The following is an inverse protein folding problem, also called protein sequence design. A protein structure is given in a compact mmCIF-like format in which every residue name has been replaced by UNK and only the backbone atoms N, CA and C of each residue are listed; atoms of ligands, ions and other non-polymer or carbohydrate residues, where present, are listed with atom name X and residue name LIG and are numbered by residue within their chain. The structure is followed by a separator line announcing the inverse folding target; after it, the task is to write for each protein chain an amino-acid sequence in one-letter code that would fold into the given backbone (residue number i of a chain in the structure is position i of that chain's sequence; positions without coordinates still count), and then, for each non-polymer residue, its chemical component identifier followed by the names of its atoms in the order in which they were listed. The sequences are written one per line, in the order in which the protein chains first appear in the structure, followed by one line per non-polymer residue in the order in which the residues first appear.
data_IF_142232995921
#
_entry.id   IF_142232995921
#
_cell.length_a   1.000
_cell.length_b   1.000
_cell.length_c   1.000
_cell.angle_alpha   90.00
_cell.angle_beta   90.00
_cell.angle_gamma   90.00
#
_symmetry.space_group_name_H-M   'P 1'
#
loop_
_entity.id
_entity.type
_entity.pdbx_description
1 polymer ?
#
# COMPACT_ATOMS: atom_id res chain seq x y z
N UNK A 1 31.84 -26.72 -2.06
CA UNK A 1 30.84 -27.62 -3.03
C UNK A 1 29.59 -27.69 -3.86
N UNK A 2 29.82 -27.12 -4.47
CA UNK A 2 28.66 -27.24 -5.82
C UNK A 2 27.21 -27.03 -5.06
N UNK A 3 26.56 -25.34 -5.43
CA UNK A 3 25.44 -25.45 -5.75
C UNK A 3 24.64 -25.68 -6.69
N UNK A 4 23.58 -27.11 -6.32
CA UNK A 4 22.22 -27.59 -7.44
C UNK A 4 21.70 -26.93 -7.88
N UNK A 5 21.43 -25.68 -8.60
CA UNK A 5 20.24 -24.95 -9.16
C UNK A 5 18.93 -25.86 -9.72
N UNK A 6 17.80 -25.76 -8.47
CA UNK A 6 16.52 -26.26 -8.84
C UNK A 6 15.88 -25.81 -10.00
N UNK A 7 16.78 -25.12 -11.33
CA UNK A 7 16.18 -24.40 -12.73
C UNK A 7 15.86 -25.13 -13.96
N UNK A 8 15.38 -26.62 -13.95
CA UNK A 8 15.15 -27.37 -15.05
C UNK A 8 14.41 -28.73 -15.00
N UNK A 9 12.97 -28.21 -14.94
CA UNK A 9 11.99 -29.37 -14.64
C UNK A 9 10.36 -28.45 -15.25
N UNK A 10 10.55 -27.50 -16.24
CA UNK A 10 9.51 -27.19 -17.09
C UNK A 10 9.82 -27.36 -18.72
N UNK A 11 10.25 -28.36 -19.51
CA UNK A 11 10.46 -28.46 -21.17
C UNK A 11 10.54 -29.55 -21.44
N UNK A 12 9.51 -30.35 -21.10
CA UNK A 12 9.04 -32.15 -21.34
C UNK A 12 7.20 -32.25 -21.79
N UNK A 13 7.04 -30.73 -22.81
CA UNK A 13 5.28 -30.66 -23.21
C UNK A 13 5.16 -30.76 -24.80
N UNK A 14 6.12 -30.75 -25.27
CA UNK A 14 6.48 -30.78 -27.06
C UNK A 14 6.28 -31.70 -27.09
N UNK A 15 5.52 -32.52 -27.41
CA UNK A 15 5.15 -33.40 -28.14
C UNK A 15 3.54 -34.46 -27.96
N UNK A 16 3.14 -34.34 -29.54
CA UNK A 16 1.92 -34.17 -30.06
C UNK A 16 0.58 -33.45 -29.62
N UNK A 17 0.61 -32.75 -30.93
CA UNK A 17 -0.71 -32.68 -31.88
C UNK A 17 -0.79 -31.76 -32.96
N UNK A 18 -0.86 -31.96 -33.81
CA UNK A 18 -1.65 -31.21 -35.11
C UNK A 18 -2.41 -30.06 -34.81
N UNK A 19 -2.26 -29.79 -33.53
CA UNK A 19 -2.92 -28.51 -33.28
C UNK A 19 -2.28 -26.94 -33.86
N UNK A 20 -3.41 -26.21 -34.06
CA UNK A 20 -3.02 -25.05 -34.67
C UNK A 20 -2.26 -23.66 -33.42
N UNK A 21 -1.20 -23.59 -34.45
CA UNK A 21 -0.24 -22.67 -33.54
C UNK A 21 -1.14 -21.76 -32.49
N UNK A 22 -2.14 -21.11 -33.26
CA UNK A 22 -2.87 -20.24 -32.42
C UNK A 22 -3.36 -20.79 -31.23
N UNK A 23 -4.02 -21.76 -31.08
CA UNK A 23 -4.90 -22.86 -30.22
C UNK A 23 -3.78 -23.36 -29.44
N UNK A 24 -2.59 -23.24 -29.21
CA UNK A 24 -1.56 -23.91 -27.83
C UNK A 24 -1.57 -22.54 -27.34
N UNK A 25 -1.07 -22.12 -28.10
CA UNK A 25 -1.00 -20.16 -27.47
C UNK A 25 -1.79 -19.36 -26.85
N UNK A 26 -3.04 -19.95 -27.06
CA UNK A 26 -4.62 -19.20 -26.16
C UNK A 26 -4.70 -20.36 -24.90
N UNK A 27 -3.92 -21.63 -25.15
CA UNK A 27 -4.50 -22.75 -23.93
C UNK A 27 -3.33 -22.13 -23.49
N UNK A 28 -1.74 -22.29 -23.83
CA UNK A 28 -0.60 -21.86 -23.08
C UNK A 28 -1.16 -20.34 -21.95
N UNK A 29 -1.58 -19.49 -22.44
CA UNK A 29 -1.55 -18.18 -21.79
C UNK A 29 -3.17 -18.29 -20.78
N UNK A 30 -4.27 -19.30 -21.06
CA UNK A 30 -5.08 -19.53 -19.84
C UNK A 30 -4.75 -20.53 -18.91
N UNK A 31 -3.62 -21.63 -18.62
CA UNK A 31 -2.96 -22.02 -18.03
C UNK A 31 -2.22 -21.44 -17.25
N UNK A 32 -1.48 -20.07 -18.11
CA UNK A 32 -0.86 -19.08 -16.90
C UNK A 32 -1.62 -17.86 -16.30
N UNK A 33 -2.30 -17.71 -16.87
CA UNK A 33 -3.59 -17.06 -16.17
C UNK A 33 -4.32 -18.07 -14.92
N UNK A 34 -4.12 -19.01 -14.91
CA UNK A 34 -4.56 -19.95 -13.51
C UNK A 34 -3.94 -20.14 -12.65
N UNK A 35 -1.89 -20.00 -12.84
CA UNK A 35 -1.11 -20.43 -12.42
C UNK A 35 -0.94 -19.06 -12.15
N UNK A 36 -1.36 -17.75 -11.97
CA UNK A 36 -1.36 -16.29 -11.49
C UNK A 36 -0.05 -15.75 -12.35
N UNK A 37 0.41 -16.08 -13.15
CA UNK A 37 1.41 -16.04 -14.19
C UNK A 37 1.08 -14.70 -15.53
N UNK A 38 0.41 -13.73 -14.91
CA UNK A 38 -0.14 -12.77 -15.60
C UNK A 38 0.80 -12.15 -16.63
N UNK A 39 1.99 -12.12 -16.54
CA UNK A 39 3.04 -11.46 -17.59
C UNK A 39 3.35 -12.49 -18.66
N UNK A 40 3.37 -13.82 -18.10
CA UNK A 40 3.62 -15.03 -19.48
C UNK A 40 1.59 -15.08 -20.09
N UNK A 41 1.24 -14.68 -19.36
CA UNK A 41 -0.50 -14.83 -19.68
C UNK A 41 -0.23 -13.71 -20.77
N UNK A 42 0.01 -13.00 -20.34
CA UNK A 42 -0.04 -11.34 -21.80
C UNK A 42 1.00 -11.69 -23.07
N UNK A 43 2.16 -12.40 -22.89
CA UNK A 43 2.95 -12.39 -23.61
C UNK A 43 2.43 -13.72 -24.85
N UNK A 44 1.89 -14.73 -24.33
CA UNK A 44 1.10 -15.76 -25.30
C UNK A 44 -0.30 -15.72 -25.78
N UNK A 45 -1.71 -14.31 -25.31
CA UNK A 45 -2.23 -13.62 -25.56
C UNK A 45 -2.10 -12.84 -26.80
N UNK A 46 -0.60 -12.07 -26.41
CA UNK A 46 -0.23 -11.05 -27.60
C UNK A 46 0.45 -11.96 -28.61
N UNK A 47 1.04 -12.89 -28.60
CA UNK A 47 1.64 -13.92 -29.80
C UNK A 47 -0.01 -14.63 -30.21
N UNK A 48 -0.78 -15.51 -29.41
CA UNK A 48 -1.91 -15.32 -30.47
C UNK A 48 -2.39 -14.82 -31.30
N UNK A 49 -2.80 -13.41 -30.47
CA UNK A 49 -3.34 -12.19 -31.61
C UNK A 49 -2.58 -11.75 -32.63
N UNK A 50 -1.24 -11.99 -32.67
CA UNK A 50 -0.45 -11.89 -34.06
C UNK A 50 -0.98 -12.55 -34.67
N UNK A 51 -0.93 -13.84 -34.52
CA UNK A 51 -1.27 -15.13 -35.92
C UNK A 51 -3.01 -14.51 -36.11
N UNK A 52 -3.59 -14.42 -35.34
CA UNK A 52 -4.97 -14.85 -35.77
C UNK A 52 -5.97 -13.48 -34.68
N UNK A 53 -5.83 -12.23 -35.53
CA UNK A 53 -6.93 -11.37 -34.29
C UNK A 53 -8.01 -11.40 -34.03
N UNK A 54 -8.69 -11.84 -32.93
CA UNK A 54 -9.63 -12.02 -32.74
C UNK A 54 -10.21 -11.64 -31.52
N UNK A 55 -11.80 -11.55 -31.12
CA UNK A 55 -11.88 -10.60 -30.25
C UNK A 55 -12.02 -11.12 -28.81
N UNK A 56 -11.89 -12.45 -28.95
CA UNK A 56 -11.19 -13.60 -28.01
C UNK A 56 -10.29 -13.39 -27.11
N UNK A 57 -9.32 -13.24 -28.06
CA UNK A 57 -7.59 -13.10 -27.65
C UNK A 57 -7.52 -11.25 -27.48
N UNK A 58 -8.12 -10.56 -27.75
CA UNK A 58 -7.70 -9.36 -27.49
C UNK A 58 -8.85 -9.26 -25.64
N UNK A 59 -9.65 -9.56 -26.17
CA UNK A 59 -10.30 -9.75 -24.06
C UNK A 59 -9.54 -10.28 -23.66
N UNK A 60 -8.46 -11.38 -24.09
CA UNK A 60 -7.94 -12.31 -22.74
C UNK A 60 -7.10 -11.45 -22.83
N UNK A 61 -6.23 -10.71 -23.62
CA UNK A 61 -4.94 -10.14 -23.34
C UNK A 61 -5.25 -8.90 -22.39
N UNK A 62 -6.47 -8.07 -22.56
CA UNK A 62 -7.25 -6.97 -21.85
C UNK A 62 -7.29 -7.50 -20.37
N UNK A 63 -8.16 -8.42 -19.87
CA UNK A 63 -7.75 -9.25 -18.58
C UNK A 63 -6.60 -9.47 -17.89
N UNK A 64 -5.47 -10.23 -18.92
CA UNK A 64 -4.59 -10.59 -18.19
C UNK A 64 -3.55 -8.98 -17.56
N UNK A 65 -3.86 -8.14 -18.64
CA UNK A 65 -2.92 -6.95 -18.07
C UNK A 65 -4.15 -6.37 -16.89
N UNK A 66 -5.11 -6.29 -16.69
CA UNK A 66 -5.54 -5.75 -15.49
C UNK A 66 -5.00 -6.76 -14.15
N UNK A 67 -5.12 -8.11 -14.28
CA UNK A 67 -4.54 -9.09 -13.62
C UNK A 67 -2.95 -8.85 -12.92
N UNK A 68 -2.06 -8.75 -13.87
CA UNK A 68 -0.82 -7.91 -13.85
C UNK A 68 -1.00 -7.38 -13.26
N UNK A 69 -1.73 -6.21 -13.74
CA UNK A 69 -1.40 -4.46 -12.83
C UNK A 69 -2.02 -4.69 -11.53
N UNK A 70 -3.04 -5.44 -11.48
CA UNK A 70 -3.54 -5.13 -9.94
C UNK A 70 -2.61 -6.09 -8.70
N UNK A 71 -2.01 -7.25 -9.59
CA UNK A 71 -1.29 -7.58 -8.80
C UNK A 71 0.00 -7.09 -8.76
N UNK A 72 0.62 -6.13 -9.14
CA UNK A 72 1.90 -5.10 -8.99
C UNK A 72 1.32 -4.02 -8.52
N UNK A 73 -0.01 -3.61 -8.30
CA UNK A 73 -0.42 -2.84 -7.54
C UNK A 73 -0.42 -3.31 -5.89
N UNK A 74 -0.78 -4.50 -5.55
CA UNK A 74 -0.80 -5.21 -4.63
C UNK A 74 1.08 -5.17 -3.96
N UNK A 75 1.56 -4.90 -4.13
CA UNK A 75 3.08 -5.47 -4.57
C UNK A 75 3.26 -3.96 -3.89
N UNK A 76 3.35 -2.97 -4.36
CA UNK A 76 3.40 -1.63 -3.84
C UNK A 76 2.85 -1.15 -2.79
N UNK A 77 1.50 -1.90 -2.62
CA UNK A 77 0.55 -1.34 -1.52
C UNK A 77 -0.57 -0.52 -2.00
N UNK A 78 -0.68 -0.60 -3.22
CA UNK A 78 -1.62 0.29 -4.39
C UNK A 78 -2.76 -0.45 -4.01
N UNK A 79 -3.76 -0.75 -2.53
CA UNK A 79 -4.45 -1.57 -2.55
C UNK A 79 -5.90 -0.91 -3.27
N UNK A 80 -5.83 0.56 -3.19
CA UNK A 80 -7.18 1.27 -4.47
C UNK A 80 -7.21 0.53 -5.85
N UNK A 81 -6.01 0.66 -6.48
CA UNK A 81 -5.50 0.63 -7.83
C UNK A 81 -6.04 -1.50 -8.11
N UNK A 82 -5.25 -2.06 -6.86
CA UNK A 82 -5.74 -3.26 -7.09
C UNK A 82 -7.16 -3.38 -6.85
N UNK A 83 -7.93 -2.94 -6.06
CA UNK A 83 -9.15 -3.07 -5.97
C UNK A 83 -10.06 -3.03 -7.34
N UNK A 84 -9.86 -1.80 -7.87
CA UNK A 84 -9.87 -1.05 -9.06
C UNK A 84 -10.33 -2.29 -10.18
N UNK A 85 -8.67 -2.86 -10.41
CA UNK A 85 -8.38 -3.27 -11.19
C UNK A 85 -9.47 -4.92 -11.09
N UNK A 86 -9.30 -5.65 -9.77
CA UNK A 86 -10.09 -6.89 -9.67
C UNK A 86 -11.25 -6.80 -9.99
N UNK A 87 -12.39 -5.74 -9.75
CA UNK A 87 -13.50 -5.09 -10.01
C UNK A 87 -14.18 -4.89 -11.47
N UNK A 88 -13.38 -4.59 -12.49
CA UNK A 88 -12.63 -4.31 -13.95
C UNK A 88 -13.04 -6.09 -13.96
N UNK A 89 -12.34 -6.84 -13.95
CA UNK A 89 -12.11 -8.24 -14.34
C UNK A 89 -13.17 -9.18 -14.27
N UNK A 90 -13.55 -9.04 -12.93
CA UNK A 90 -14.85 -9.41 -12.62
C UNK A 90 -16.05 -9.09 -13.56
N UNK A 91 -16.61 -7.62 -13.58
CA UNK A 91 -17.46 -6.91 -14.29
C UNK A 91 -17.34 -6.96 -15.44
N UNK A 92 -16.12 -7.01 -16.42
CA UNK A 92 -16.23 -6.96 -17.63
C UNK A 92 -16.87 -8.68 -18.23
N UNK A 93 -17.47 -8.30 -19.58
CA UNK A 93 -18.15 -9.68 -20.07
C UNK A 93 -16.99 -10.17 -20.79
N UNK A 94 -17.04 -11.42 -21.04
CA UNK A 94 -16.08 -12.00 -21.18
C UNK A 94 -16.87 -14.19 -20.79
N UNK A 95 -16.02 -14.77 -22.00
CA UNK A 95 -17.03 -16.08 -21.76
C UNK A 95 -16.77 -16.87 -20.62
N UNK A 96 -17.15 -18.15 -20.56
CA UNK A 96 -17.33 -18.70 -19.20
C UNK A 96 -15.86 -19.10 -19.08
N UNK A 97 -14.63 -19.36 -20.15
CA UNK A 97 -13.50 -20.37 -19.82
C UNK A 97 -13.02 -19.05 -19.01
N UNK A 98 -12.36 -18.05 -19.48
CA UNK A 98 -11.75 -17.50 -18.98
C UNK A 98 -12.71 -16.22 -17.46
N UNK A 99 -13.64 -16.61 -17.33
CA UNK A 99 -14.55 -15.72 -16.20
C UNK A 99 -13.97 -16.91 -15.82
N UNK A 100 -14.42 -18.71 -15.17
CA UNK A 100 -13.53 -19.76 -14.58
C UNK A 100 -11.89 -19.22 -13.96
N UNK A 101 -11.49 -19.21 -15.25
CA UNK A 101 -10.18 -18.84 -15.10
C UNK A 101 -9.40 -17.89 -14.14
N UNK A 102 -10.31 -16.72 -14.30
CA UNK A 102 -9.61 -15.35 -13.50
C UNK A 102 -10.29 -14.65 -12.39
N UNK A 103 -12.07 -15.38 -12.19
CA UNK A 103 -12.58 -15.03 -11.06
C UNK A 103 -12.22 -15.16 -9.67
N UNK A 104 -12.26 -16.84 -9.55
CA UNK A 104 -11.61 -16.88 -8.06
C UNK A 104 -10.04 -15.67 -7.94
N UNK A 105 -9.28 -15.90 -8.80
CA UNK A 105 -8.01 -15.03 -8.62
C UNK A 105 -8.28 -13.47 -8.34
N UNK A 106 -9.53 -12.91 -9.19
CA UNK A 106 -9.73 -11.57 -9.13
C UNK A 106 -10.34 -11.15 -7.91
N UNK A 107 -11.12 -12.51 -6.82
CA UNK A 107 -11.78 -12.38 -5.43
C UNK A 107 -10.78 -12.08 -5.18
N UNK A 108 -9.85 -13.45 -4.82
CA UNK A 108 -8.08 -13.53 -3.97
C UNK A 108 -7.84 -11.72 -4.07
N UNK A 109 -7.51 -11.16 -4.79
CA UNK A 109 -7.13 -9.87 -4.77
C UNK A 109 -7.46 -8.51 -4.47
N UNK A 110 -9.00 -8.58 -4.25
CA UNK A 110 -9.97 -8.24 -3.59
C UNK A 110 -9.54 -8.08 -2.28
N UNK A 111 -9.62 -9.56 -1.70
CA UNK A 111 -9.33 -9.60 -0.36
C UNK A 111 -8.40 -9.08 -0.05
N UNK A 112 -6.79 -9.42 -0.67
CA UNK A 112 -5.48 -8.93 -0.15
C UNK A 112 -5.90 -7.80 0.10
N UNK A 113 -6.67 -7.02 -1.48
CA UNK A 113 -6.19 -5.37 -1.24
C UNK A 113 -6.91 -4.99 0.12
N UNK A 114 -8.42 -5.41 0.78
CA UNK A 114 -9.12 -5.14 1.88
C UNK A 114 -8.42 -4.99 2.98
N UNK A 115 -7.29 -6.48 3.34
CA UNK A 115 -6.48 -6.82 4.40
C UNK A 115 -5.31 -5.77 4.32
N UNK A 116 -4.78 -5.00 2.75
CA UNK A 116 -3.83 -3.96 3.00
C UNK A 116 -4.66 -2.92 3.50
N UNK A 117 -5.63 -2.27 3.20
CA UNK A 117 -6.49 -1.27 3.41
C UNK A 117 -6.77 -0.79 5.18
N UNK A 118 -7.29 -2.35 5.50
CA UNK A 118 -7.25 -2.35 6.93
C UNK A 118 -6.03 -1.98 7.90
N UNK A 119 -4.98 -3.00 7.51
CA UNK A 119 -3.43 -2.55 8.35
C UNK A 119 -3.43 -0.84 8.22
N UNK A 120 -3.71 -0.25 7.08
CA UNK A 120 -3.16 0.59 6.58
C UNK A 120 -4.49 2.08 7.53
N UNK A 121 -5.73 1.81 7.80
CA UNK A 121 -6.33 2.20 8.80
C UNK A 121 -5.72 2.11 10.08
N UNK A 122 -5.63 1.11 10.52
CA UNK A 122 -4.67 0.65 11.53
C UNK A 122 -3.74 1.46 12.29
N UNK A 123 -2.84 1.61 11.12
CA UNK A 123 -1.33 2.00 11.00
C UNK A 123 -1.82 3.73 11.66
N UNK A 124 -2.39 4.09 10.57
CA UNK A 124 -2.95 5.68 10.62
C UNK A 124 -3.72 6.13 11.89
N UNK A 125 -4.56 5.37 13.06
CA UNK A 125 -5.11 5.37 14.43
C UNK A 125 -4.23 5.15 15.06
N UNK A 126 -3.39 4.28 15.04
CA UNK A 126 -2.18 4.68 16.04
C UNK A 126 -1.19 5.38 15.82
N UNK A 127 -0.87 6.17 14.92
CA UNK A 127 -0.26 7.21 14.39
C UNK A 127 -0.83 8.20 14.90
N UNK A 128 -2.28 8.59 15.18
CA UNK A 128 -3.24 9.99 15.41
C UNK A 128 -2.88 9.60 16.74
N UNK A 129 -2.89 8.80 17.61
CA UNK A 129 -2.79 8.68 18.97
C UNK A 129 -1.69 9.21 19.37
N UNK A 130 -0.35 8.74 18.81
CA UNK A 130 0.87 9.01 18.88
C UNK A 130 0.84 10.54 19.06
N UNK A 131 0.44 10.99 18.16
CA UNK A 131 0.29 12.92 17.78
C UNK A 131 -0.44 13.42 19.09
N UNK A 132 -1.58 12.97 19.19
CA UNK A 132 -2.52 13.26 19.89
C UNK A 132 -1.43 13.28 21.50
N UNK A 133 -1.05 12.30 22.14
CA UNK A 133 -0.24 12.27 23.54
C UNK A 133 0.87 13.38 23.54
N UNK A 134 1.49 13.40 21.90
CA UNK A 134 2.38 13.95 21.99
C UNK A 134 2.12 15.58 21.92
N UNK A 135 1.28 15.84 21.41
CA UNK A 135 0.27 17.17 21.87
C UNK A 135 0.40 17.63 23.07
N UNK A 136 -0.59 16.90 23.68
CA UNK A 136 -0.65 16.98 25.47
C UNK A 136 0.55 16.91 26.16
N UNK A 137 1.75 16.69 25.61
CA UNK A 137 3.05 16.71 26.47
C UNK A 137 3.19 18.12 25.95
N UNK A 138 3.36 18.82 24.91
CA UNK A 138 3.77 20.15 24.71
C UNK A 138 2.94 20.79 25.61
N UNK A 139 1.57 20.61 25.20
CA UNK A 139 0.58 22.05 25.90
C UNK A 139 1.60 21.78 27.43
N UNK A 140 1.68 20.69 28.30
CA UNK A 140 1.57 20.26 29.60
C UNK A 140 2.92 21.35 30.30
N UNK A 141 3.76 21.04 29.03
CA UNK A 141 5.42 21.79 29.03
C UNK A 141 5.04 22.97 29.01
N UNK A 142 4.35 23.90 28.40
CA UNK A 142 4.39 25.33 27.61
C UNK A 142 3.84 25.71 29.35
N UNK A 143 1.78 25.14 29.67
CA UNK A 143 1.82 25.28 30.84
C UNK A 143 2.74 25.65 32.28
N UNK A 144 3.37 24.51 32.36
CA UNK A 144 4.60 24.63 33.25
C UNK A 144 5.43 25.48 33.03
N UNK A 145 5.97 26.09 32.06
CA UNK A 145 6.60 26.98 32.04
C UNK A 145 5.92 28.71 32.31
N UNK A 146 4.79 28.70 32.00
CA UNK A 146 4.01 30.18 32.16
C UNK A 146 4.04 30.41 33.72
N UNK A 147 3.34 28.64 34.27
CA UNK A 147 3.58 29.01 35.82
C UNK A 147 4.75 30.00 36.47
N UNK A 148 5.82 28.99 36.16
CA UNK A 148 6.77 29.76 36.76
C UNK A 148 7.57 31.01 36.02
N UNK A 149 7.19 31.61 34.78
CA UNK A 149 7.16 32.80 35.11
C UNK A 149 6.25 33.72 35.49
N UNK A 150 5.18 33.42 35.91
CA UNK A 150 4.39 34.10 36.80
C UNK A 150 5.18 33.67 38.13
N UNK A 151 5.83 32.63 38.50
CA UNK A 151 6.27 32.66 39.97
C UNK A 151 7.11 33.42 39.96
N UNK A 152 8.60 33.77 39.15
CA UNK A 152 9.62 34.69 39.05
C UNK A 152 9.23 36.13 38.86
N UNK A 153 8.08 36.32 38.48
CA UNK A 153 7.53 37.74 38.38
C UNK A 153 7.31 37.99 39.66
N UNK A 154 6.36 37.17 40.51
CA UNK A 154 6.09 38.11 42.14
C UNK A 154 7.35 37.74 43.17
N UNK A 155 8.43 37.00 42.73
CA UNK A 155 9.32 37.01 43.19
C UNK A 155 9.92 38.59 43.18
N UNK A 156 10.21 38.72 41.53
CA UNK A 156 10.52 40.22 41.20
C UNK A 156 10.09 41.53 41.85
N UNK A 157 8.90 41.68 41.78
CA UNK A 157 7.91 42.65 43.02
C UNK A 157 8.36 42.40 43.99
N UNK A 158 8.58 41.27 44.80
CA UNK A 158 8.99 41.31 46.23
C UNK A 158 10.45 41.47 46.55
N UNK A 159 11.07 41.76 45.62
CA UNK A 159 12.73 41.45 45.68
C UNK A 159 12.82 43.70 45.55
N UNK A 160 12.22 43.80 44.89
CA UNK A 160 11.40 45.36 44.24
C UNK A 160 11.13 46.50 45.56
N UNK A 161 10.19 45.51 46.16
CA UNK A 161 9.83 45.97 47.32
C UNK A 161 10.73 46.05 48.20
N UNK A 162 11.20 45.30 48.57
CA UNK A 162 12.37 44.86 49.65
C UNK A 162 13.95 45.75 49.53
N UNK A 163 14.06 46.20 48.66
CA UNK A 163 15.18 47.08 48.18
C UNK A 163 14.76 48.51 48.62
N UNK A 164 13.54 48.51 47.77
CA UNK A 164 12.82 50.33 48.00
C UNK A 164 12.12 50.23 49.28
N UNK A 165 12.34 49.54 50.46
CA UNK A 165 11.88 49.72 52.01
C UNK A 165 13.37 50.16 52.46
N UNK A 166 14.81 49.01 51.80
CA UNK A 166 16.09 49.43 52.90
C UNK A 166 16.42 50.50 51.94
N UNK A 167 16.41 51.21 50.78
CA UNK A 167 16.69 52.54 50.97
C UNK A 167 16.59 53.86 51.69
N UNK A 168 14.89 53.54 51.84
CA UNK A 168 13.93 54.01 52.68
C UNK A 168 14.44 54.25 54.35
N UNK A 169 15.13 53.08 54.76
CA UNK A 169 15.61 52.89 55.67
C UNK A 169 16.66 53.63 56.19
N UNK A 170 17.58 53.52 55.07
CA UNK A 170 19.12 53.83 54.87
C UNK A 170 19.18 55.79 54.65
N UNK A 171 18.37 56.08 54.14
CA UNK A 171 18.19 57.42 53.66
C UNK A 171 17.39 58.20 55.43
N UNK A 172 16.81 57.43 56.11
CA UNK A 172 16.55 58.12 57.49
C UNK A 172 17.27 57.95 58.54
N UNK A 173 18.51 57.10 58.65
CA UNK A 173 19.59 56.83 59.29
C UNK A 173 20.91 57.69 59.73
N UNK A 174 20.87 58.44 57.74
CA UNK A 174 21.83 59.79 57.69
C UNK A 174 21.05 60.73 57.37
N UNK A 175 20.10 61.04 58.22
CA UNK A 175 19.17 62.17 58.63
C UNK A 175 19.52 62.34 60.35
#
# INVERSE_FOLDING_TARGET
MRKISFVMLFLFFLMTGCGNTYDIQVETGMQALKDEKYSDAIMWFEKAGKEKSTDETKSYTEVAKLMNHGATALKDGKYLEARDDANQVLQKKKDATLEKSVKSNAENMLQKAKDIEEKEKERVQKQRKVDEEGIDKVIKAVDSIDEAREKQKKIGEALDKAENAKEKIEAKKNQ
#
